data_IF_985244937814
#
_entry.id   IF_985244937814
#
_cell.length_a   1.000
_cell.length_b   1.000
_cell.length_c   1.000
_cell.angle_alpha   90.00
_cell.angle_beta   90.00
_cell.angle_gamma   90.00
#
_symmetry.space_group_name_H-M   'P 1'
#
loop_
_entity.id
_entity.type
_entity.pdbx_description
1 polymer ?
#
# COMPACT_ATOMS: atom_id res chain seq x y z
N UNK A 1 -22.78 3.44 11.81
CA UNK A 1 -21.42 3.11 12.09
C UNK A 1 -21.57 3.23 13.40
N UNK A 2 -22.66 2.56 14.24
CA UNK A 2 -22.50 2.53 15.78
C UNK A 2 -22.51 1.47 16.21
N UNK A 3 -22.81 0.34 15.87
CA UNK A 3 -23.01 -0.88 16.59
C UNK A 3 -22.01 -1.47 17.42
N UNK A 4 -20.33 -0.92 17.75
CA UNK A 4 -19.45 -0.87 18.46
C UNK A 4 -19.87 -1.34 19.86
N UNK A 5 -18.99 -2.59 20.35
CA UNK A 5 -19.41 -3.04 22.11
C UNK A 5 -18.09 -2.16 22.84
N UNK A 6 -18.07 -1.57 23.62
CA UNK A 6 -17.32 -1.53 24.55
C UNK A 6 -16.33 -2.43 25.38
N UNK A 7 -14.87 -2.57 25.31
CA UNK A 7 -14.51 -3.85 25.09
C UNK A 7 -13.71 -4.67 24.32
N UNK A 8 -14.75 -4.43 23.41
CA UNK A 8 -14.49 -5.40 22.07
C UNK A 8 -13.41 -4.88 21.44
N UNK A 9 -12.39 -5.51 20.70
CA UNK A 9 -11.49 -5.20 19.29
C UNK A 9 -12.17 -5.73 17.91
N UNK A 10 -12.14 -4.87 16.89
CA UNK A 10 -12.44 -5.46 15.61
C UNK A 10 -11.42 -4.96 15.04
N UNK A 11 -11.21 -6.24 14.18
CA UNK A 11 -10.30 -6.14 12.79
C UNK A 11 -10.92 -5.47 11.37
N UNK A 12 -10.65 -5.12 10.61
CA UNK A 12 -10.77 -4.39 9.50
C UNK A 12 -9.78 -4.52 8.42
N UNK A 13 -9.93 -5.09 7.49
CA UNK A 13 -8.92 -5.32 6.39
C UNK A 13 -9.67 -5.79 4.62
N UNK A 14 -8.96 -5.43 3.10
CA UNK A 14 -9.89 -5.20 2.43
C UNK A 14 -10.45 -6.67 1.81
N UNK A 15 -9.70 -7.96 2.48
CA UNK A 15 -10.01 -9.22 1.74
C UNK A 15 -9.14 -9.47 0.65
N UNK A 16 -7.71 -9.23 0.77
CA UNK A 16 -7.37 -9.17 -0.31
C UNK A 16 -5.47 -9.19 0.18
N UNK A 17 -5.03 -10.42 -0.52
CA UNK A 17 -3.54 -10.93 -0.47
C UNK A 17 -3.26 -11.15 -1.47
N UNK A 18 -1.93 -10.15 -1.57
CA UNK A 18 -1.21 -9.88 -2.50
C UNK A 18 0.39 -10.03 -2.38
N UNK A 19 0.92 -10.67 -3.10
CA UNK A 19 2.73 -10.40 -2.95
C UNK A 19 2.88 -9.04 -3.27
N UNK A 20 4.03 -8.35 -2.68
CA UNK A 20 4.63 -6.93 -3.06
C UNK A 20 5.16 -7.20 -4.73
N UNK A 21 5.65 -8.32 -4.86
CA UNK A 21 5.86 -8.24 -6.43
C UNK A 21 5.13 -8.42 -7.90
N UNK A 22 3.27 -8.98 -7.21
CA UNK A 22 2.59 -8.84 -7.87
C UNK A 22 2.01 -7.41 -7.94
N UNK A 23 1.90 -6.82 -7.00
CA UNK A 23 1.27 -5.14 -6.89
C UNK A 23 2.01 -4.28 -7.38
N UNK A 24 3.64 -4.08 -7.67
CA UNK A 24 4.65 -3.20 -8.53
C UNK A 24 4.43 -4.06 -9.90
N UNK A 25 4.05 -5.23 -10.45
CA UNK A 25 3.64 -5.63 -11.95
C UNK A 25 2.63 -4.93 -12.32
N UNK A 26 1.57 -4.91 -11.09
CA UNK A 26 0.08 -4.43 -11.30
C UNK A 26 0.29 -2.65 -11.64
N UNK A 27 0.87 -1.83 -10.73
CA UNK A 27 1.49 -0.36 -11.33
C UNK A 27 2.58 -0.14 -12.24
N UNK A 28 2.91 -0.73 -12.39
CA UNK A 28 3.88 -0.46 -13.92
C UNK A 28 2.86 -0.88 -15.08
N UNK A 29 2.44 -1.95 -14.93
CA UNK A 29 1.36 -2.05 -16.20
C UNK A 29 0.09 -1.10 -16.41
N UNK A 30 -0.32 -0.48 -14.84
CA UNK A 30 -0.97 0.87 -14.74
C UNK A 30 -0.42 2.02 -15.27
N UNK A 31 0.94 2.21 -15.14
CA UNK A 31 1.64 3.52 -15.45
C UNK A 31 2.23 3.22 -17.00
N UNK A 32 1.96 2.32 -17.77
CA UNK A 32 2.20 2.22 -19.16
C UNK A 32 4.01 1.82 -19.10
N UNK A 33 4.24 1.04 -18.40
CA UNK A 33 5.87 1.08 -17.93
C UNK A 33 6.11 -0.30 -17.75
N UNK A 34 6.94 -0.51 -18.45
CA UNK A 34 8.03 -2.61 -18.24
C UNK A 34 8.66 -2.58 -17.00
N UNK A 35 8.64 -4.13 -17.23
CA UNK A 35 9.56 -4.86 -16.02
C UNK A 35 10.57 -4.44 -15.87
N UNK A 36 11.81 -3.69 -16.91
CA UNK A 36 12.80 -3.33 -16.50
C UNK A 36 13.04 -2.19 -15.45
N UNK A 37 11.73 -1.24 -15.28
CA UNK A 37 12.07 -0.41 -14.08
C UNK A 37 11.70 -1.23 -12.75
N UNK A 38 11.55 -2.33 -12.89
CA UNK A 38 11.99 -3.66 -11.60
C UNK A 38 13.00 -3.87 -11.22
N UNK A 39 14.05 -3.39 -9.91
CA UNK A 39 14.97 -3.75 -9.26
C UNK A 39 15.02 -4.72 -8.40
N UNK A 40 15.23 -5.48 -7.67
CA UNK A 40 15.56 -6.60 -6.83
C UNK A 40 16.73 -5.48 -5.86
N UNK A 41 16.40 -5.13 -4.82
CA UNK A 41 17.28 -4.82 -3.64
C UNK A 41 17.64 -6.03 -2.46
N UNK A 42 18.67 -5.66 -1.62
CA UNK A 42 18.61 -6.67 0.15
C UNK A 42 16.89 -6.38 0.42
N UNK A 43 16.98 -7.61 0.83
CA UNK A 43 15.73 -7.53 2.12
C UNK A 43 15.87 -6.71 2.85
N UNK A 44 15.04 -7.01 3.64
CA UNK A 44 14.87 -5.89 4.89
C UNK A 44 14.99 -6.48 6.09
N UNK A 45 15.78 -6.76 7.00
CA UNK A 45 16.44 -7.40 8.12
C UNK A 45 14.95 -7.57 9.10
N UNK A 46 14.37 -8.42 9.10
CA UNK A 46 13.16 -9.14 9.97
C UNK A 46 12.11 -9.00 9.47
N UNK A 47 11.74 -9.23 8.03
CA UNK A 47 10.57 -8.84 6.97
C UNK A 47 9.82 -10.18 7.08
N UNK A 48 8.53 -9.61 8.33
CA UNK A 48 7.80 -10.49 8.20
C UNK A 48 6.85 -10.45 6.64
N UNK A 49 6.85 -12.06 6.01
CA UNK A 49 6.08 -12.93 5.01
C UNK A 49 4.80 -12.56 4.58
N UNK A 50 4.70 -12.11 5.36
CA UNK A 50 2.78 -12.17 5.03
C UNK A 50 2.03 -11.50 6.39
N UNK A 51 1.02 -10.99 5.76
CA UNK A 51 -0.04 -10.40 7.10
C UNK A 51 -0.82 -10.96 6.31
N UNK A 52 -2.20 -11.30 6.78
CA UNK A 52 -3.51 -11.68 6.51
C UNK A 52 -4.18 -11.36 7.88
N UNK A 53 -5.73 -10.24 7.67
CA UNK A 53 -6.53 -10.05 8.55
C UNK A 53 -7.91 -11.10 8.46
N UNK A 54 -8.31 -11.59 9.79
CA UNK A 54 -9.72 -12.01 9.67
C UNK A 54 -10.73 -11.04 10.20
N UNK A 55 -11.35 -10.39 9.21
CA UNK A 55 -12.20 -9.25 9.27
C UNK A 55 -13.60 -10.00 9.71
N UNK A 56 -14.09 -11.08 10.17
CA UNK A 56 -15.38 -11.70 10.32
C UNK A 56 -16.14 -11.15 11.07
N UNK A 57 -15.52 -10.56 12.22
CA UNK A 57 -16.44 -10.06 13.18
C UNK A 57 -17.05 -8.94 13.18
N UNK A 58 -16.00 -8.10 12.27
CA UNK A 58 -16.66 -6.64 11.65
C UNK A 58 -17.47 -6.68 10.57
N UNK A 59 -17.82 -7.81 9.67
CA UNK A 59 -18.40 -7.98 8.66
C UNK A 59 -19.80 -8.37 9.53
N UNK A 60 -19.81 -9.08 10.30
CA UNK A 60 -21.08 -10.09 11.31
C UNK A 60 -21.76 -8.99 12.26
N UNK A 61 -21.21 -8.44 12.94
CA UNK A 61 -21.13 -7.38 14.12
C UNK A 61 -21.82 -5.70 13.62
N UNK A 62 -21.05 -5.40 12.69
CA UNK A 62 -21.26 -4.21 11.98
C UNK A 62 -21.56 -3.75 11.03
N UNK A 63 -22.12 -5.40 10.29
CA UNK A 63 -22.15 -4.91 8.72
C UNK A 63 -21.28 -4.48 8.00
N UNK A 64 -19.81 -4.54 8.43
CA UNK A 64 -18.47 -3.75 7.84
C UNK A 64 -18.49 -5.12 6.21
N UNK A 65 -17.95 -4.31 5.17
CA UNK A 65 -17.52 -4.72 3.82
C UNK A 65 -16.84 -3.91 3.16
N UNK A 66 -15.57 -4.12 2.68
CA UNK A 66 -14.94 -3.42 1.87
C UNK A 66 -15.90 -2.49 0.63
N UNK A 67 -15.98 -1.44 0.23
CA UNK A 67 -16.57 -0.52 -0.66
C UNK A 67 -16.06 -0.56 -2.19
N UNK A 68 -14.35 -0.62 -2.20
CA UNK A 68 -14.20 -0.85 -3.43
C UNK A 68 -12.89 -1.76 -3.35
N UNK A 69 -13.05 -2.45 -4.55
CA UNK A 69 -12.01 -3.36 -4.61
C UNK A 69 -10.76 -3.12 -5.02
N UNK A 70 -9.81 -3.53 -4.63
CA UNK A 70 -8.44 -3.38 -4.64
C UNK A 70 -7.93 -2.86 -6.41
N UNK A 71 -8.46 -3.17 -7.34
CA UNK A 71 -8.18 -2.72 -8.49
C UNK A 71 -8.63 -1.53 -8.78
N UNK A 72 -9.93 -1.24 -8.64
CA UNK A 72 -10.30 0.27 -8.85
C UNK A 72 -9.65 1.24 -7.56
N UNK A 73 -9.52 0.52 -6.46
CA UNK A 73 -8.82 1.68 -5.00
C UNK A 73 -7.33 1.74 -5.29
N UNK A 74 -6.42 0.96 -6.93
CA UNK A 74 -5.16 1.18 -7.06
C UNK A 74 -5.10 1.99 -8.17
N UNK A 75 -6.05 1.90 -9.37
CA UNK A 75 -6.46 2.95 -10.11
C UNK A 75 -6.87 4.45 -9.39
N UNK A 76 -7.84 4.69 -8.95
CA UNK A 76 -7.84 5.84 -8.71
C UNK A 76 -6.84 6.53 -7.42
N UNK A 77 -5.85 6.02 -6.75
CA UNK A 77 -4.61 6.25 -5.80
C UNK A 77 -3.58 6.65 -7.03
N UNK A 78 -3.53 5.81 -8.18
CA UNK A 78 -2.50 6.22 -9.10
C UNK A 78 -3.50 8.01 -9.37
N UNK A 79 -4.72 8.01 -10.23
CA UNK A 79 -4.69 9.03 -10.82
C UNK A 79 -4.82 10.46 -9.66
N UNK A 80 -4.65 10.15 -8.74
CA UNK A 80 -4.43 10.91 -7.13
C UNK A 80 -3.34 11.33 -7.31
N UNK A 81 -2.29 10.65 -7.19
CA UNK A 81 -0.77 10.65 -7.52
C UNK A 81 -0.32 11.45 -8.94
N UNK A 82 -0.77 11.18 -9.59
CA UNK A 82 -0.77 11.78 -11.25
C UNK A 82 -1.11 13.16 -10.90
N UNK A 83 -2.75 13.94 -10.46
CA UNK A 83 -2.94 14.77 -10.48
C UNK A 83 -2.55 15.94 -9.35
N UNK A 84 -1.74 15.44 -7.90
CA UNK A 84 -1.91 16.31 -7.07
C UNK A 84 -0.24 16.38 -7.22
N UNK A 85 0.52 16.56 -7.76
CA UNK A 85 1.69 16.75 -7.78
C UNK A 85 2.61 17.99 -7.13
N UNK A 86 1.59 19.07 -7.38
CA UNK A 86 1.80 20.15 -5.91
C UNK A 86 1.89 19.45 -4.10
N UNK A 87 1.32 18.78 -4.07
CA UNK A 87 1.27 17.84 -2.92
C UNK A 87 2.43 16.93 -2.44
N UNK A 88 2.96 15.73 -3.85
CA UNK A 88 4.17 15.23 -4.19
C UNK A 88 4.97 16.02 -3.99
N UNK A 89 5.12 17.42 -4.53
CA UNK A 89 6.74 18.11 -4.25
C UNK A 89 7.07 18.36 -3.00
N UNK A 90 5.60 18.48 -2.32
CA UNK A 90 6.06 19.53 -0.72
C UNK A 90 6.27 18.29 -0.08
N UNK A 91 5.91 17.28 -0.09
CA UNK A 91 6.24 16.09 0.80
C UNK A 91 7.83 15.55 0.36
N UNK A 92 7.84 15.46 -0.67
CA UNK A 92 9.49 15.04 -1.52
C UNK A 92 10.67 15.61 -0.97
N UNK A 93 10.39 16.82 -0.16
CA UNK A 93 11.49 17.54 0.01
C UNK A 93 12.14 17.53 0.99
N UNK A 94 13.62 17.83 1.73
CA UNK A 94 14.30 18.16 2.93
C UNK A 94 14.35 16.34 3.25
N UNK A 95 13.73 16.31 4.42
CA UNK A 95 14.31 15.21 5.34
C UNK A 95 13.89 13.96 4.44
N UNK A 96 12.31 14.00 3.24
CA UNK A 96 12.36 12.40 2.66
C UNK A 96 13.65 12.68 1.66
N UNK A 97 14.07 13.07 1.42
CA UNK A 97 15.43 12.97 0.22
C UNK A 97 16.56 12.10 1.34
N UNK A 98 16.75 12.81 1.87
CA UNK A 98 17.84 12.72 2.95
C UNK A 98 18.03 11.38 3.46
N UNK A 99 16.37 10.70 3.84
CA UNK A 99 15.85 9.06 4.25
C UNK A 99 16.54 8.49 3.08
N UNK A 100 15.31 9.07 1.91
CA UNK A 100 16.17 7.96 0.49
C UNK A 100 16.95 7.36 0.09
N UNK A 101 18.50 8.67 -0.04
CA UNK A 101 19.96 8.51 0.20
C UNK A 101 20.18 7.44 1.03
N UNK A 102 19.88 7.60 2.50
CA UNK A 102 20.42 7.15 3.46
C UNK A 102 20.07 5.87 3.38
N UNK A 103 19.16 5.04 3.10
CA UNK A 103 18.34 3.99 2.98
C UNK A 103 18.35 2.79 1.69
N UNK A 104 18.69 4.19 0.42
CA UNK A 104 19.21 3.43 -0.66
C UNK A 104 20.01 3.83 -2.04
N UNK A 105 20.86 5.03 -1.51
CA UNK A 105 22.17 5.41 -2.05
C UNK A 105 23.25 4.61 -2.68
N UNK A 106 23.41 3.52 -1.56
CA UNK A 106 24.49 2.37 -1.65
C UNK A 106 23.48 0.97 -2.26
N UNK A 107 22.34 1.48 -1.99
CA UNK A 107 21.64 -0.56 -2.13
C UNK A 107 21.04 0.11 -3.66
N UNK A 108 21.44 1.23 -4.57
CA UNK A 108 20.59 1.33 -5.51
C UNK A 108 22.44 1.80 -6.20
N UNK A 109 23.00 2.21 -5.70
CA UNK A 109 24.72 2.15 -6.73
C UNK A 109 24.62 0.90 -7.61
#
# INVERSE_FOLDING_TARGET
LLRGKVGEVYNFGGRTELQNIELTRMLIKLLGKTEESIRYVTDRPGHDLRYAIDCRKAEEELGWQPQVSFEAGLQETIDWYVTNQDWVERIRSGAYRSYYEQQYGERLA
#
